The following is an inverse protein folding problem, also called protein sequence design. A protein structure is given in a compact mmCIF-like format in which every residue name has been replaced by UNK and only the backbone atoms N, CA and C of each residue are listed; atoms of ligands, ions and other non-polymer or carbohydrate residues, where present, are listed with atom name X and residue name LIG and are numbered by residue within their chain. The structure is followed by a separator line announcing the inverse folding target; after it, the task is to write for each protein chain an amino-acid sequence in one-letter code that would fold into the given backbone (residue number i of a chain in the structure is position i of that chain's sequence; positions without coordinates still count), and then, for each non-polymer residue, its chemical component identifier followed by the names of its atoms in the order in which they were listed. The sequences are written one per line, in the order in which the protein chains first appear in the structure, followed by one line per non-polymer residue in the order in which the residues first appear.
data_IF_369037993857
#
_entry.id   IF_369037993857
#
_cell.length_a   1.000
_cell.length_b   1.000
_cell.length_c   1.000
_cell.angle_alpha   90.00
_cell.angle_beta   90.00
_cell.angle_gamma   90.00
#
_symmetry.space_group_name_H-M   'P 1'
#
loop_
_entity.id
_entity.type
_entity.pdbx_description
1 polymer ?
#
# COMPACT_ATOMS: atom_id res chain seq x y z
N UNK A 1 -10.40 -5.44 11.57
CA UNK A 1 -10.81 -4.09 10.55
C UNK A 1 -9.55 -3.40 10.09
N UNK A 2 -8.93 -3.69 9.19
CA UNK A 2 -7.55 -2.67 8.12
C UNK A 2 -7.60 -1.10 8.61
N UNK A 3 -8.48 -0.60 8.63
CA UNK A 3 -8.82 0.58 8.98
C UNK A 3 -7.87 1.14 10.46
N UNK A 4 -7.91 -0.12 11.50
CA UNK A 4 -7.06 0.29 12.68
C UNK A 4 -5.57 -0.22 12.37
N UNK A 5 -5.77 -1.33 11.75
CA UNK A 5 -4.21 -1.23 11.24
C UNK A 5 -2.92 -0.16 11.03
N UNK A 6 -3.97 0.52 9.40
CA UNK A 6 -2.79 2.01 9.17
C UNK A 6 -3.00 3.33 10.47
N UNK A 7 -3.83 2.98 11.34
CA UNK A 7 -3.46 4.21 12.54
C UNK A 7 -2.71 3.69 13.85
N UNK A 8 -2.48 2.76 13.74
CA UNK A 8 -1.47 1.74 14.84
C UNK A 8 -0.22 1.34 14.42
N UNK A 9 1.01 2.47 14.39
CA UNK A 9 2.21 2.53 14.23
C UNK A 9 2.75 0.53 14.73
N UNK A 10 2.84 0.74 15.50
CA UNK A 10 3.12 -1.04 16.45
C UNK A 10 2.52 -2.31 15.55
N UNK A 11 1.14 -1.75 14.86
CA UNK A 11 0.48 -3.13 14.19
C UNK A 11 1.04 -2.73 12.39
N UNK A 12 1.38 -1.77 12.46
CA UNK A 12 1.89 -1.39 10.38
C UNK A 12 3.46 -2.28 10.82
N UNK A 13 4.30 -1.73 11.66
CA UNK A 13 5.60 -2.70 11.89
C UNK A 13 5.38 -3.81 11.59
N UNK A 14 4.50 -4.52 12.52
CA UNK A 14 4.10 -6.29 12.50
C UNK A 14 3.44 -6.56 11.09
N UNK A 15 2.67 -5.94 10.48
CA UNK A 15 2.00 -6.11 9.40
C UNK A 15 3.32 -6.05 8.17
N UNK A 16 4.12 -5.13 8.01
CA UNK A 16 5.32 -5.13 7.61
C UNK A 16 5.97 -6.15 7.25
N UNK A 17 6.07 -6.58 8.82
CA UNK A 17 7.26 -7.71 8.77
C UNK A 17 6.47 -8.95 8.01
N UNK A 18 5.19 -8.94 8.41
CA UNK A 18 4.53 -10.47 7.38
C UNK A 18 4.67 -10.29 6.18
N UNK A 19 3.88 -9.08 5.36
CA UNK A 19 4.46 -8.71 4.27
C UNK A 19 5.29 -9.24 3.30
N UNK A 20 6.76 -8.60 3.54
CA UNK A 20 7.64 -8.82 3.48
C UNK A 20 8.25 -10.58 3.53
N UNK A 21 7.62 -11.36 4.88
CA UNK A 21 7.81 -12.52 4.60
C UNK A 21 7.46 -13.07 3.37
N UNK A 22 5.77 -12.93 3.17
CA UNK A 22 5.15 -13.35 2.29
C UNK A 22 5.77 -12.92 0.64
N UNK A 23 6.27 -11.93 0.69
CA UNK A 23 7.27 -11.71 -0.54
C UNK A 23 8.11 -12.30 -0.71
N UNK A 24 8.95 -12.79 0.23
CA UNK A 24 9.92 -13.62 0.50
C UNK A 24 9.92 -15.11 -0.10
N UNK A 25 8.67 -15.48 -0.19
CA UNK A 25 8.21 -16.90 -0.36
C UNK A 25 7.64 -16.78 -1.72
N UNK A 26 6.51 -15.62 -1.98
CA UNK A 26 5.88 -15.36 -3.45
C UNK A 26 6.25 -13.59 -4.06
N UNK A 27 7.60 -13.76 -4.53
CA UNK A 27 8.32 -12.19 -4.49
C UNK A 27 7.17 -11.07 -5.40
N UNK A 28 5.81 -11.93 -6.04
CA UNK A 28 4.51 -11.53 -6.76
C UNK A 28 3.28 -10.99 -6.11
N UNK A 29 3.37 -11.75 -4.85
CA UNK A 29 2.35 -11.78 -4.39
C UNK A 29 1.56 -10.00 -4.02
N UNK A 30 0.36 -9.61 -5.35
CA UNK A 30 0.56 -8.65 -5.48
C UNK A 30 -0.49 -8.02 -4.18
N UNK A 31 -0.72 -8.59 -3.42
CA UNK A 31 -2.29 -8.27 -2.33
C UNK A 31 -0.63 -7.76 -0.80
N UNK A 32 0.31 -8.76 -1.03
CA UNK A 32 1.66 -7.68 0.10
C UNK A 32 2.13 -6.35 -0.54
N UNK A 33 2.29 -6.57 -1.68
CA UNK A 33 2.56 -5.58 -1.86
C UNK A 33 1.59 -4.02 -1.93
N UNK A 34 0.34 -4.33 -2.00
CA UNK A 34 -0.76 -3.83 -1.66
C UNK A 34 -0.83 -3.01 -0.69
N UNK A 35 -0.52 -3.88 0.14
CA UNK A 35 -0.65 -3.59 1.79
C UNK A 35 0.64 -2.98 2.36
N UNK A 36 1.74 -2.91 1.80
CA UNK A 36 2.89 -2.40 1.74
C UNK A 36 3.05 -1.23 1.28
N UNK A 37 2.29 -0.80 -0.41
CA UNK A 37 2.20 0.41 -0.33
C UNK A 37 1.09 1.17 0.15
N UNK A 38 0.00 1.05 0.77
CA UNK A 38 -0.64 1.16 1.84
C UNK A 38 -0.16 1.78 3.30
N UNK A 39 0.65 1.25 3.68
CA UNK A 39 1.41 1.32 4.72
C UNK A 39 2.52 2.43 4.83
N UNK A 40 3.37 2.21 3.66
CA UNK A 40 4.31 3.73 3.29
C UNK A 40 3.16 4.98 3.23
N UNK A 41 2.25 5.03 2.38
CA UNK A 41 1.38 5.87 2.44
C UNK A 41 0.91 6.58 3.95
N UNK A 42 0.36 5.83 4.74
CA UNK A 42 -0.26 5.79 5.90
C UNK A 42 1.08 6.44 7.02
N UNK A 43 2.18 6.17 6.36
CA UNK A 43 3.36 7.11 7.22
C UNK A 43 3.69 8.36 6.93
N UNK A 44 2.93 8.97 5.64
CA UNK A 44 3.28 10.02 5.20
C UNK A 44 4.32 9.69 3.75
N UNK A 45 5.01 8.79 3.66
CA UNK A 45 5.47 7.99 2.73
C UNK A 45 5.25 8.53 1.53
N UNK A 46 4.35 9.14 1.20
CA UNK A 46 2.93 9.16 -0.28
C UNK A 46 3.49 8.53 -1.46
N UNK A 47 5.20 9.16 -1.64
CA UNK A 47 5.82 9.16 -2.99
C UNK A 47 6.08 7.18 -3.18
N UNK A 48 6.80 7.27 -2.07
CA UNK A 48 7.15 5.67 -1.87
C UNK A 48 5.91 4.63 -2.16
N UNK A 49 4.91 4.82 -1.08
CA UNK A 49 3.23 4.13 -1.15
C UNK A 49 2.71 4.15 -2.72
N UNK A 50 2.64 5.55 -3.56
CA UNK A 50 2.63 4.94 -5.00
C UNK A 50 3.42 4.47 -5.76
N UNK A 51 4.58 4.52 -5.76
CA UNK A 51 5.51 4.06 -6.50
C UNK A 51 5.22 2.39 -6.37
N UNK A 52 4.98 1.61 -5.01
CA UNK A 52 4.50 0.56 -4.90
C UNK A 52 3.42 0.08 -5.57
N UNK A 53 2.29 1.08 -5.05
CA UNK A 53 1.03 0.22 -5.39
C UNK A 53 1.22 0.16 -7.36
N UNK A 54 2.04 1.30 -8.04
CA UNK A 54 2.18 1.47 -9.39
C UNK A 54 2.67 -0.07 -9.82
N UNK A 55 3.26 -0.94 -9.10
CA UNK A 55 4.07 -1.97 -9.18
C UNK A 55 2.42 -3.09 -9.19
N UNK A 56 2.15 -2.91 -8.47
CA UNK A 56 0.73 -4.02 -8.45
C UNK A 56 -0.20 -3.82 -9.84
N UNK A 57 -0.30 -2.45 -9.80
CA UNK A 57 -1.10 -2.31 -11.37
C UNK A 57 0.04 -2.95 -12.94
N UNK A 58 0.78 -2.62 -12.72
CA UNK A 58 1.84 -3.35 -13.37
C UNK A 58 2.00 -4.74 -13.87
N UNK A 59 1.59 -5.45 -12.46
CA UNK A 59 2.00 -6.93 -12.64
C UNK A 59 0.52 -7.59 -12.63
N UNK A 60 -0.08 -6.98 -13.65
CA UNK A 60 -2.08 -7.55 -14.51
C UNK A 60 -2.90 -7.80 -12.76
N UNK A 61 -2.94 -7.00 -12.25
CA UNK A 61 -3.73 -7.19 -11.00
C UNK A 61 -5.15 -7.77 -11.28
N UNK A 62 -6.09 -8.62 -10.64
CA UNK A 62 -7.31 -8.78 -11.16
C UNK A 62 -8.48 -7.31 -11.40
N UNK A 63 -9.38 -7.52 -12.11
CA UNK A 63 -9.66 -6.05 -11.93
C UNK A 63 -10.43 -5.40 -11.08
N UNK A 64 -10.57 -6.61 -9.55
CA UNK A 64 -11.33 -5.83 -8.61
C UNK A 64 -10.19 -5.15 -7.43
N UNK A 65 -8.80 -5.54 -7.20
CA UNK A 65 -7.60 -5.16 -6.92
C UNK A 65 -7.53 -3.82 -7.64
N UNK A 66 -7.36 -4.14 -9.11
CA UNK A 66 -7.07 -2.99 -9.92
C UNK A 66 -7.86 -1.55 -9.55
N UNK A 67 -8.97 -1.97 -9.76
CA UNK A 67 -9.94 -0.73 -9.45
C UNK A 67 -9.56 -0.06 -7.78
N UNK A 68 -9.63 -1.18 -6.93
CA UNK A 68 -9.09 -0.81 -5.47
C UNK A 68 -8.39 0.08 -5.40
N UNK A 69 -6.80 -0.54 -6.10
CA UNK A 69 -5.90 0.46 -6.04
C UNK A 69 -5.28 1.50 -6.34
N UNK A 70 -6.32 1.88 -7.29
CA UNK A 70 -6.50 3.20 -8.14
C UNK A 70 -7.60 4.03 -7.42
N UNK A 71 -8.33 3.76 -7.09
CA UNK A 71 -9.20 4.53 -5.58
C UNK A 71 -8.20 4.76 -4.30
N UNK A 72 -7.47 4.06 -4.29
CA UNK A 72 -6.23 4.34 -3.11
C UNK A 72 -5.29 5.47 -3.34
N UNK A 73 -4.69 5.10 -4.58
CA UNK A 73 -3.93 6.05 -5.33
C UNK A 73 -4.04 6.98 -5.35
N UNK A 74 -5.91 7.83 -5.58
CA UNK A 74 -6.65 9.13 -5.74
C UNK A 74 -6.38 9.43 -4.42
N UNK A 75 -6.51 8.82 -3.26
CA UNK A 75 -6.46 9.41 -2.19
C UNK A 75 -5.35 9.71 -1.47
N UNK A 76 -4.59 8.87 -1.92
CA UNK A 76 -3.24 9.45 -1.38
C UNK A 76 -2.12 10.09 -2.55
N UNK A 77 -2.41 10.68 -3.59
CA UNK A 77 -2.23 11.69 -4.25
C UNK A 77 -3.13 13.08 -3.66
N UNK A 78 -4.42 12.88 -3.13
CA UNK A 78 -5.19 14.12 -2.34
C UNK A 78 -4.31 14.22 -1.13
N UNK A 79 -4.33 13.36 -0.64
CA UNK A 79 -3.43 13.72 0.93
C UNK A 79 -1.92 14.12 0.89
N UNK A 80 -1.17 14.08 -0.44
CA UNK A 80 -0.19 14.26 -0.70
C UNK A 80 0.48 15.88 -1.03
N UNK A 81 -1.06 16.44 -1.61
CA UNK A 81 -1.22 17.41 -2.12
C UNK A 81 -1.86 18.35 -1.25
N UNK A 82 -2.84 17.96 -0.16
CA UNK A 82 -3.25 18.54 1.29
C UNK A 82 -2.51 18.56 2.25
N UNK A 83 -0.80 17.58 2.40
CA UNK A 83 -0.15 17.83 3.42
C UNK A 83 1.03 18.67 2.58
N UNK A 84 1.30 19.13 1.62
CA UNK A 84 2.52 19.71 1.38
C UNK A 84 2.13 21.16 1.21
N UNK A 85 0.74 22.03 1.55
CA UNK A 85 -0.01 23.36 1.68
C UNK A 85 -0.20 23.44 2.80
#
# INVERSE_FOLDING_TARGET
DLGLLYLNTREQDKAMAQFRKALDIDPTHLESLYYIGMIHASRGEFEKGLEILDQVLAANPDPALARQVNRDMEGIRRAMRESGN
#
